data_IF_499647133338
#
_entry.id   IF_499647133338
#
_cell.length_a   1.000
_cell.length_b   1.000
_cell.length_c   1.000
_cell.angle_alpha   90.00
_cell.angle_beta   90.00
_cell.angle_gamma   90.00
#
_symmetry.space_group_name_H-M   'P 1'
#
loop_
_entity.id
_entity.type
_entity.pdbx_description
1 polymer ?
#
# COMPACT_ATOMS: atom_id res chain seq x y z
N UNK A 1 -2.70 21.38 -10.73
CA UNK A 1 -2.22 20.13 -10.82
C UNK A 1 -2.75 19.53 -12.32
N UNK A 2 -1.87 19.50 -13.39
CA UNK A 2 -2.41 19.16 -14.70
C UNK A 2 -2.42 17.91 -14.99
N UNK A 3 -3.37 16.87 -15.03
CA UNK A 3 -3.02 15.78 -15.48
C UNK A 3 -2.33 15.34 -16.68
N UNK A 4 -1.41 15.35 -16.80
CA UNK A 4 -0.49 14.97 -18.39
C UNK A 4 -0.99 13.34 -18.81
N UNK A 5 -2.16 13.68 -19.79
CA UNK A 5 -1.98 12.00 -20.40
C UNK A 5 -1.37 11.49 -21.19
N UNK A 6 -0.78 10.31 -20.77
CA UNK A 6 0.50 9.39 -21.41
C UNK A 6 -0.42 9.59 -23.01
N UNK A 7 1.27 8.91 -23.62
CA UNK A 7 1.00 8.93 -24.98
C UNK A 7 0.66 7.60 -25.31
N UNK A 8 -0.14 7.44 -25.91
CA UNK A 8 -1.00 5.75 -26.76
C UNK A 8 0.08 4.78 -26.49
N UNK A 9 -0.19 3.87 -25.60
CA UNK A 9 0.75 2.28 -25.53
C UNK A 9 -0.19 1.46 -26.93
N UNK A 10 0.40 0.14 -26.95
CA UNK A 10 -0.47 -0.15 -28.05
C UNK A 10 -1.47 -1.19 -26.92
N UNK A 11 -2.49 -1.22 -27.19
CA UNK A 11 -3.72 -1.42 -27.08
C UNK A 11 -4.62 -2.59 -27.54
N UNK A 12 -3.51 -3.12 -27.81
CA UNK A 12 -4.32 -4.52 -28.50
C UNK A 12 -2.21 -5.53 -28.28
N UNK A 13 -3.03 -6.93 -27.42
CA UNK A 13 -2.13 -7.51 -27.44
C UNK A 13 -0.97 -8.35 -28.52
N UNK A 14 0.12 -8.29 -28.62
CA UNK A 14 1.12 -8.88 -29.47
C UNK A 14 0.49 -9.94 -30.33
N UNK A 15 0.71 -10.65 -31.46
CA UNK A 15 -0.09 -11.69 -31.90
C UNK A 15 -0.13 -12.89 -31.00
N UNK A 16 -0.93 -13.51 -31.17
CA UNK A 16 -1.31 -14.91 -30.03
C UNK A 16 0.01 -15.62 -30.45
N UNK A 17 0.53 -16.15 -29.66
CA UNK A 17 1.74 -17.03 -29.35
C UNK A 17 0.61 -18.55 -29.92
N UNK A 18 0.62 -19.30 -30.57
CA UNK A 18 0.39 -20.52 -30.60
C UNK A 18 0.22 -21.63 -29.30
N UNK A 19 -1.11 -21.55 -28.57
CA UNK A 19 -1.18 -21.78 -27.54
C UNK A 19 -0.82 -23.49 -27.47
N UNK A 20 0.10 -23.80 -26.83
CA UNK A 20 0.54 -24.27 -25.93
C UNK A 20 -0.45 -24.90 -24.77
N UNK A 21 -1.56 -25.57 -25.36
CA UNK A 21 -2.64 -26.48 -24.70
C UNK A 21 -2.20 -27.51 -23.90
N UNK A 22 -1.47 -27.06 -22.44
CA UNK A 22 -1.09 -27.55 -21.39
C UNK A 22 -2.77 -27.76 -21.10
N UNK A 23 -3.37 -28.73 -20.63
CA UNK A 23 -4.14 -29.20 -19.95
C UNK A 23 -3.86 -29.42 -18.70
N UNK A 24 -4.55 -28.87 -17.88
CA UNK A 24 -4.37 -29.12 -16.63
C UNK A 24 -4.10 -30.62 -16.26
N UNK A 25 -3.15 -30.94 -15.47
CA UNK A 25 -3.38 -32.76 -14.93
C UNK A 25 -4.47 -32.96 -14.20
N UNK A 26 -5.27 -33.89 -14.61
CA UNK A 26 -6.74 -34.03 -14.03
C UNK A 26 -6.96 -34.54 -13.12
N UNK A 27 -5.80 -34.86 -12.30
CA UNK A 27 -5.76 -35.31 -10.92
C UNK A 27 -6.04 -34.33 -10.02
N UNK A 28 -6.89 -33.97 -9.97
CA UNK A 28 -7.95 -33.59 -8.90
C UNK A 28 -7.44 -33.63 -7.14
N UNK A 29 -6.35 -32.82 -6.54
CA UNK A 29 -5.85 -33.10 -5.51
C UNK A 29 -7.13 -33.73 -4.44
N UNK A 30 -6.98 -34.55 -3.71
CA UNK A 30 -7.70 -34.85 -2.37
C UNK A 30 -6.61 -34.75 -1.23
N UNK A 31 -6.58 -34.42 -0.26
CA UNK A 31 -5.85 -33.95 1.13
C UNK A 31 -6.39 -35.67 1.73
N UNK A 32 -5.25 -36.39 2.64
CA UNK A 32 -5.40 -37.19 3.16
C UNK A 32 -6.35 -37.12 4.28
N UNK A 33 -6.71 -38.20 4.75
CA UNK A 33 -7.42 -38.06 6.25
C UNK A 33 -6.61 -37.56 7.39
N UNK A 34 -5.23 -38.73 7.27
CA UNK A 34 -3.98 -38.09 7.96
C UNK A 34 -3.89 -36.55 8.31
N UNK A 35 -3.94 -35.95 7.05
CA UNK A 35 -3.24 -34.31 6.31
C UNK A 35 -4.50 -33.63 7.09
N UNK A 36 -5.59 -34.36 7.26
CA UNK A 36 -7.08 -33.06 7.67
C UNK A 36 -6.68 -33.40 9.00
N UNK A 37 -6.64 -34.44 9.56
CA UNK A 37 -6.96 -34.64 10.61
C UNK A 37 -5.11 -33.51 11.61
N UNK A 38 -4.62 -34.06 11.48
CA UNK A 38 -3.21 -33.31 11.83
C UNK A 38 -3.60 -31.23 11.72
N UNK A 39 -4.30 -30.88 10.64
CA UNK A 39 -4.67 -29.30 10.18
C UNK A 39 -5.36 -28.88 11.63
N UNK A 40 -6.35 -29.88 11.53
CA UNK A 40 -7.75 -29.53 12.35
C UNK A 40 -6.88 -29.61 13.93
N UNK A 41 -6.06 -31.04 14.42
CA UNK A 41 -5.23 -30.41 15.66
C UNK A 41 -4.76 -29.09 15.92
N UNK A 42 -3.70 -29.30 15.21
CA UNK A 42 -2.85 -27.62 14.96
C UNK A 42 -4.34 -26.43 15.01
N UNK A 43 -5.02 -26.35 14.45
CA UNK A 43 -5.84 -25.64 14.65
C UNK A 43 -6.73 -24.98 16.06
N UNK A 44 -6.56 -26.27 16.14
CA UNK A 44 -7.84 -26.35 17.65
C UNK A 44 -6.70 -26.11 19.36
N UNK A 45 -5.57 -26.77 18.66
CA UNK A 45 -4.47 -25.99 19.65
C UNK A 45 -4.02 -24.57 19.65
N UNK A 46 -4.17 -23.80 18.63
CA UNK A 46 -4.07 -22.54 18.41
C UNK A 46 -5.44 -21.35 19.06
N UNK A 47 -6.64 -22.62 19.12
CA UNK A 47 -7.85 -21.66 20.33
C UNK A 47 -7.57 -21.93 21.68
N UNK A 48 -7.50 -21.17 22.24
CA UNK A 48 -7.23 -20.81 24.02
C UNK A 48 -8.21 -21.34 24.48
N UNK A 49 -9.45 -21.75 24.28
CA UNK A 49 -10.98 -22.10 24.33
C UNK A 49 -11.80 -23.32 23.97
N UNK A 50 -10.56 -24.29 23.28
CA UNK A 50 -11.24 -25.47 22.79
C UNK A 50 -10.76 -26.30 23.50
N UNK A 51 -11.23 -27.39 23.75
CA UNK A 51 -11.01 -28.67 24.45
C UNK A 51 -10.37 -29.58 23.02
N UNK A 52 -9.31 -30.17 23.21
CA UNK A 52 -8.53 -31.18 22.44
C UNK A 52 -9.36 -32.15 21.75
N UNK A 53 -10.10 -32.96 22.90
CA UNK A 53 -11.12 -33.97 23.00
C UNK A 53 -11.72 -34.10 21.37
N UNK A 54 -13.17 -33.51 21.13
CA UNK A 54 -13.26 -33.83 19.98
C UNK A 54 -12.58 -34.09 18.62
N UNK A 55 -11.21 -33.65 18.90
CA UNK A 55 -10.41 -34.01 17.75
C UNK A 55 -9.40 -35.42 17.53
N UNK A 56 -9.07 -35.58 19.34
CA UNK A 56 -8.44 -36.73 19.50
C UNK A 56 -9.37 -38.09 19.81
N UNK A 57 -10.99 -37.91 19.88
CA UNK A 57 -11.70 -39.41 20.51
C UNK A 57 -12.92 -39.20 18.96
N UNK A 58 -12.98 -38.35 18.48
CA UNK A 58 -13.77 -37.69 17.09
C UNK A 58 -13.33 -38.68 15.49
N UNK A 59 -14.36 -39.44 15.43
CA UNK A 59 -14.08 -40.14 14.00
C UNK A 59 -14.61 -39.49 12.88
N UNK A 60 -13.94 -39.22 12.06
CA UNK A 60 -13.94 -39.12 10.76
C UNK A 60 -14.74 -39.97 9.65
N UNK A 61 -16.28 -39.32 9.52
CA UNK A 61 -16.97 -40.17 8.72
C UNK A 61 -17.12 -40.24 7.60
N UNK A 62 -16.68 -38.84 6.63
CA UNK A 62 -16.73 -38.42 5.30
C UNK A 62 -15.66 -37.50 4.95
N UNK A 63 -15.47 -37.74 3.74
CA UNK A 63 -14.38 -36.19 2.96
C UNK A 63 -14.77 -36.15 1.85
N UNK A 64 -15.02 -35.02 1.89
CA UNK A 64 -15.76 -34.35 0.45
C UNK A 64 -14.90 -33.10 0.12
N UNK A 65 -14.67 -33.68 -1.16
CA UNK A 65 -13.86 -31.91 -2.11
C UNK A 65 -14.84 -31.45 -2.92
N UNK A 66 -14.66 -30.15 -2.18
CA UNK A 66 -15.22 -28.99 -2.75
C UNK A 66 -14.29 -28.16 -3.39
N UNK A 67 -13.50 -28.70 -4.10
CA UNK A 67 -12.08 -27.82 -4.91
C UNK A 67 -12.86 -26.41 -5.93
N UNK A 68 -12.32 -25.18 -5.36
CA UNK A 68 -12.80 -24.06 -6.33
C UNK A 68 -11.44 -23.76 -6.89
N UNK A 69 -12.02 -22.83 -8.38
CA UNK A 69 -10.94 -22.15 -9.25
C UNK A 69 -10.69 -20.89 -9.01
N UNK A 70 -9.71 -19.87 -8.97
CA UNK A 70 -9.35 -19.07 -8.63
C UNK A 70 -8.88 -18.15 -9.80
N UNK A 71 -9.53 -16.78 -10.33
CA UNK A 71 -8.95 -16.41 -11.55
C UNK A 71 -7.99 -14.71 -11.03
N UNK A 72 -6.83 -14.65 -11.20
CA UNK A 72 -6.24 -13.69 -11.03
C UNK A 72 -5.45 -12.48 -11.92
N UNK A 73 -6.00 -11.31 -11.98
CA UNK A 73 -4.98 -10.50 -13.13
C UNK A 73 -4.46 -10.04 -12.48
N UNK A 74 -3.17 -9.61 -12.86
CA UNK A 74 -2.62 -8.40 -12.13
C UNK A 74 -2.25 -7.44 -13.52
N UNK A 75 -2.04 -6.07 -12.79
CA UNK A 75 -1.68 -5.05 -13.97
C UNK A 75 -0.66 -4.08 -13.44
N UNK A 76 0.64 -4.40 -13.83
CA UNK A 76 1.65 -3.46 -13.81
C UNK A 76 1.56 -2.09 -14.01
N UNK A 77 1.48 -0.85 -13.74
CA UNK A 77 0.72 0.09 -14.56
C UNK A 77 2.44 1.23 -14.52
N UNK A 78 2.29 2.08 -15.27
CA UNK A 78 3.24 3.62 -14.48
C UNK A 78 2.67 4.71 -14.70
N UNK A 79 2.56 5.51 -13.82
CA UNK A 79 1.96 6.88 -13.83
C UNK A 79 2.76 7.91 -13.23
N UNK A 80 2.53 9.31 -14.24
CA UNK A 80 3.48 10.25 -13.83
C UNK A 80 2.63 11.12 -13.50
N UNK A 81 2.74 12.23 -12.68
CA UNK A 81 2.75 13.74 -11.95
C UNK A 81 3.45 14.73 -12.01
N UNK A 82 2.78 16.43 -12.03
CA UNK A 82 4.25 16.97 -11.56
C UNK A 82 3.58 17.91 -10.21
N UNK A 83 4.31 18.36 -9.32
CA UNK A 83 4.36 19.35 -8.55
C UNK A 83 5.13 20.54 -8.68
N UNK A 84 5.08 21.68 -8.03
CA UNK A 84 6.22 22.60 -8.00
C UNK A 84 6.82 22.54 -6.51
N UNK A 85 8.19 22.34 -6.52
CA UNK A 85 8.86 22.50 -5.43
C UNK A 85 9.93 23.25 -5.37
N UNK A 86 10.49 23.06 -4.00
CA UNK A 86 11.08 24.04 -3.72
C UNK A 86 12.24 23.80 -2.23
N UNK A 87 13.66 24.66 -2.49
CA UNK A 87 14.03 24.48 -1.15
C UNK A 87 15.35 25.76 -1.18
N UNK A 88 15.68 25.55 -0.17
CA UNK A 88 16.89 26.61 0.54
C UNK A 88 18.53 26.63 -0.78
N UNK A 89 18.14 27.64 -1.26
CA UNK A 89 19.58 28.32 -2.38
C UNK A 89 20.38 28.07 -1.52
N UNK A 90 21.38 27.53 -2.09
CA UNK A 90 22.74 27.20 -2.13
C UNK A 90 23.66 27.42 -2.59
N UNK A 91 23.72 27.49 -3.85
CA UNK A 91 24.19 27.95 -5.13
C UNK A 91 24.51 26.38 -5.83
N UNK A 92 23.33 26.03 -5.99
CA UNK A 92 22.55 24.74 -7.01
C UNK A 92 22.31 25.77 -8.05
N UNK A 93 22.79 24.52 -9.04
CA UNK A 93 22.54 25.05 -11.21
C UNK A 93 21.41 26.22 -11.33
N UNK A 94 20.75 26.72 -11.98
CA UNK A 94 19.50 27.49 -12.23
C UNK A 94 19.76 27.76 -13.75
N UNK A 95 18.34 26.80 -14.13
CA UNK A 95 18.50 26.29 -15.71
C UNK A 95 17.52 26.83 -16.71
N UNK A 96 16.33 27.48 -15.43
CA UNK A 96 15.19 28.07 -15.78
C UNK A 96 15.31 28.63 -17.49
N UNK A 97 14.63 28.21 -18.17
CA UNK A 97 14.66 28.98 -19.73
C UNK A 97 15.98 29.46 -20.60
N UNK A 98 17.05 27.96 -20.24
CA UNK A 98 17.94 27.85 -21.16
C UNK A 98 17.41 27.56 -22.44
N UNK A 99 16.43 26.12 -21.43
CA UNK A 99 15.78 25.25 -23.15
C UNK A 99 14.37 25.41 -22.68
N UNK A 100 13.32 24.75 -23.22
CA UNK A 100 12.06 24.19 -23.22
C UNK A 100 12.07 23.07 -22.08
N UNK A 101 11.47 23.04 -20.95
CA UNK A 101 10.95 22.05 -19.98
C UNK A 101 11.03 20.81 -20.87
N UNK A 102 11.32 19.49 -20.88
CA UNK A 102 10.30 18.48 -21.08
C UNK A 102 9.20 18.32 -20.73
N UNK A 103 8.25 17.57 -21.40
CA UNK A 103 7.15 17.19 -21.08
C UNK A 103 7.54 15.66 -19.66
N UNK A 104 6.44 15.11 -18.99
CA UNK A 104 6.31 14.59 -18.07
C UNK A 104 6.94 13.19 -18.76
N UNK A 105 6.52 12.15 -19.75
CA UNK A 105 6.96 11.25 -20.66
C UNK A 105 7.79 11.25 -21.51
N UNK A 106 8.69 13.05 -21.44
CA UNK A 106 9.90 12.96 -22.58
C UNK A 106 10.67 12.56 -21.31
N UNK A 107 11.01 12.96 -20.00
CA UNK A 107 11.78 12.69 -19.14
C UNK A 107 11.97 11.35 -18.91
N UNK A 108 13.26 10.72 -19.30
CA UNK A 108 14.09 9.21 -18.82
C UNK A 108 13.54 8.46 -17.22
N UNK A 109 12.75 8.05 -16.95
CA UNK A 109 12.59 6.71 -15.74
C UNK A 109 12.98 5.49 -15.76
N UNK A 110 13.88 5.64 -14.66
CA UNK A 110 14.21 3.87 -14.63
C UNK A 110 13.28 2.62 -13.99
N UNK A 111 12.39 1.93 -15.33
CA UNK A 111 11.50 1.16 -14.46
C UNK A 111 12.00 0.20 -13.57
N UNK A 112 11.69 -0.37 -12.44
CA UNK A 112 11.87 -1.50 -11.87
C UNK A 112 11.48 -3.04 -11.88
N UNK A 113 12.15 -4.26 -11.25
CA UNK A 113 11.32 -5.10 -11.92
C UNK A 113 9.61 -5.54 -11.89
N UNK A 114 9.43 -6.07 -13.10
CA UNK A 114 7.94 -6.13 -13.36
C UNK A 114 7.30 -6.39 -11.95
N UNK A 115 6.30 -6.17 -11.85
CA UNK A 115 5.13 -6.20 -10.48
C UNK A 115 5.62 -6.44 -8.90
N UNK A 116 6.61 -5.03 -9.65
CA UNK A 116 7.54 -4.37 -8.00
C UNK A 116 6.84 -2.73 -7.76
N UNK A 117 6.40 -2.67 -6.79
CA UNK A 117 5.94 -1.03 -6.66
C UNK A 117 6.95 -0.26 -6.22
N UNK A 118 6.88 0.86 -7.00
CA UNK A 118 8.36 1.35 -7.26
C UNK A 118 7.77 3.28 -7.07
N UNK A 119 8.26 3.96 -6.18
CA UNK A 119 8.55 5.66 -6.52
C UNK A 119 9.73 5.91 -7.02
N UNK A 120 9.55 7.42 -7.67
CA UNK A 120 10.34 8.34 -7.95
C UNK A 120 10.35 9.40 -7.92
N UNK A 121 11.35 10.47 -7.48
CA UNK A 121 10.95 11.96 -8.11
C UNK A 121 11.92 12.21 -8.61
N UNK A 122 11.71 12.83 -9.87
CA UNK A 122 12.83 13.54 -10.92
C UNK A 122 12.79 14.82 -10.70
N UNK A 123 14.11 15.65 -10.43
CA UNK A 123 13.84 17.68 -11.09
C UNK A 123 13.55 17.62 -12.84
N UNK A 124 12.64 18.02 -13.06
CA UNK A 124 11.94 18.54 -14.56
C UNK A 124 13.46 19.51 -14.86
N UNK A 125 13.87 18.39 -16.35
CA UNK A 125 15.09 19.79 -16.52
C UNK A 125 14.90 20.81 -16.69
N UNK A 126 15.68 22.23 -16.92
CA UNK A 126 15.63 23.76 -17.35
C UNK A 126 14.24 24.65 -16.62
N UNK A 127 13.67 24.09 -15.28
CA UNK A 127 12.72 24.50 -14.27
C UNK A 127 13.19 24.80 -13.14
N UNK A 128 14.34 24.95 -12.92
CA UNK A 128 14.81 25.38 -11.70
C UNK A 128 15.35 27.03 -11.72
N UNK A 129 14.91 28.38 -10.65
CA UNK A 129 14.54 29.04 -10.87
C UNK A 129 15.41 29.95 -9.75
N UNK A 130 15.25 31.03 -8.98
CA UNK A 130 15.61 31.22 -7.68
C UNK A 130 14.86 32.69 -7.42
N UNK A 131 13.98 32.51 -6.91
CA UNK A 131 12.76 32.93 -6.39
C UNK A 131 12.92 33.75 -4.63
N UNK A 132 13.04 34.91 -4.82
CA UNK A 132 13.75 35.78 -3.49
C UNK A 132 12.37 35.61 -2.63
N UNK A 133 12.68 35.60 -1.44
CA UNK A 133 11.57 35.63 -0.13
C UNK A 133 12.37 36.56 1.09
N UNK A 134 11.65 36.81 1.89
CA UNK A 134 12.06 37.51 3.35
C UNK A 134 12.76 36.42 3.77
N UNK A 135 14.17 36.54 4.38
CA UNK A 135 15.18 35.77 4.91
C UNK A 135 14.31 35.57 6.54
N UNK A 136 13.99 36.41 6.65
CA UNK A 136 13.14 36.61 8.04
C UNK A 136 11.71 36.36 8.30
N UNK A 137 11.17 36.00 9.30
CA UNK A 137 9.51 36.23 9.70
C UNK A 137 9.88 37.34 11.24
N UNK A 138 8.48 37.97 11.01
CA UNK A 138 8.76 39.30 12.22
C UNK A 138 8.28 38.08 13.61
N UNK A 139 9.03 38.24 14.50
CA UNK A 139 8.75 37.75 15.54
C UNK A 139 6.89 38.43 16.32
N UNK A 140 6.08 37.94 16.39
CA UNK A 140 4.74 38.57 16.68
C UNK A 140 4.35 39.42 18.32
N UNK A 141 5.37 38.70 18.95
CA UNK A 141 5.52 39.48 20.24
C UNK A 141 6.68 40.83 19.85
N UNK A 142 6.99 40.76 19.36
CA UNK A 142 7.89 42.39 19.00
C UNK A 142 6.81 43.41 18.53
N UNK A 143 5.48 43.30 18.37
CA UNK A 143 4.58 44.67 17.58
C UNK A 143 4.48 45.45 19.27
N UNK A 144 4.59 44.90 20.19
CA UNK A 144 4.14 45.07 21.52
C UNK A 144 5.55 46.24 21.93
N UNK A 145 6.78 46.04 21.53
CA UNK A 145 7.87 47.10 22.42
C UNK A 145 9.06 47.56 21.60
N UNK A 146 9.07 49.43 21.67
CA UNK A 146 9.78 50.00 20.62
C UNK A 146 11.43 49.57 20.44
N UNK A 147 11.84 48.70 20.96
CA UNK A 147 13.29 47.89 21.30
C UNK A 147 13.25 46.10 21.32
N UNK A 148 12.30 45.44 21.16
CA UNK A 148 12.01 44.51 21.21
C UNK A 148 12.40 43.58 22.38
N UNK A 149 12.38 44.38 23.19
CA UNK A 149 12.75 44.29 24.81
C UNK A 149 11.58 44.24 25.99
N UNK A 150 11.76 43.24 26.57
CA UNK A 150 10.09 42.54 27.51
C UNK A 150 10.40 43.01 28.80
N UNK A 151 9.78 43.94 29.69
CA UNK A 151 9.88 44.29 31.24
C UNK A 151 10.32 43.35 32.00
N UNK A 152 11.62 43.16 32.50
CA UNK A 152 12.11 42.03 33.25
C UNK A 152 11.14 41.69 34.52
N UNK A 153 10.63 40.70 34.09
CA UNK A 153 9.52 40.25 35.18
C UNK A 153 10.33 40.06 36.42
N UNK A 154 11.13 39.72 37.06
CA UNK A 154 11.59 39.81 38.33
C UNK A 154 12.02 41.42 38.66
N UNK A 155 11.91 42.43 38.42
CA UNK A 155 12.01 43.80 39.14
C UNK A 155 11.15 44.83 38.05
N UNK A 156 10.16 44.52 37.39
CA UNK A 156 8.94 45.35 36.39
C UNK A 156 9.72 46.16 35.92
N UNK A 157 10.83 46.65 35.21
CA UNK A 157 11.50 47.83 35.10
C UNK A 157 12.61 48.67 35.80
N UNK A 158 12.23 48.29 37.10
CA UNK A 158 12.57 49.20 38.43
C UNK A 158 14.04 48.78 38.89
N UNK A 159 14.91 48.24 37.88
CA UNK A 159 16.56 47.76 38.47
C UNK A 159 16.57 47.16 39.17
N UNK A 160 15.98 47.20 40.14
CA UNK A 160 16.11 46.79 41.53
C UNK A 160 14.85 45.56 41.98
N UNK A 161 15.18 44.52 42.78
CA UNK A 161 14.09 44.03 43.65
C UNK A 161 13.43 44.53 44.44
N UNK A 162 12.67 43.65 45.51
CA UNK A 162 11.62 44.49 46.32
C UNK A 162 12.34 44.54 47.67
N UNK A 163 13.85 43.79 47.80
CA UNK A 163 14.72 43.82 48.46
C UNK A 163 15.49 44.92 48.51
N UNK A 164 15.35 45.59 47.30
CA UNK A 164 16.48 47.16 47.16
C UNK A 164 17.69 46.67 47.09
N UNK A 165 17.57 45.09 46.28
CA UNK A 165 19.07 44.44 45.44
C UNK A 165 19.19 44.51 44.58
N UNK A 166 20.37 44.84 43.70
CA UNK A 166 20.35 44.79 42.22
C UNK A 166 19.90 44.22 41.36
N UNK A 167 18.77 44.06 40.25
CA UNK A 167 18.14 42.20 39.43
C UNK A 167 19.44 41.94 38.54
N UNK A 168 19.45 41.50 39.21
CA UNK A 168 20.72 39.97 38.60
C UNK A 168 19.71 39.34 37.59
N UNK A 169 18.70 39.19 37.09
CA UNK A 169 18.06 38.67 36.23
C UNK A 169 17.95 39.35 34.93
N UNK A 170 18.24 40.67 34.69
CA UNK A 170 18.01 41.52 33.86
C UNK A 170 19.42 42.19 33.81
N UNK A 171 20.21 41.66 34.02
CA UNK A 171 21.69 42.11 34.13
C UNK A 171 21.81 44.12 34.65
N UNK A 172 20.84 44.02 35.96
CA UNK A 172 20.39 45.89 36.14
C UNK A 172 19.86 46.42 34.77
N UNK A 173 19.60 46.12 33.95
CA UNK A 173 18.93 47.02 32.70
C UNK A 173 17.36 47.22 33.09
N UNK A 174 17.23 46.29 33.39
CA UNK A 174 15.56 46.42 33.86
C UNK A 174 14.71 45.98 32.49
N UNK A 175 14.99 45.62 31.60
CA UNK A 175 14.62 45.02 30.64
C UNK A 175 15.10 43.58 30.24
N UNK A 176 14.60 42.53 29.75
CA UNK A 176 14.87 41.42 28.79
C UNK A 176 14.57 41.16 27.76
N UNK A 177 16.13 40.31 26.75
CA UNK A 177 15.51 40.08 25.64
C UNK A 177 14.48 39.20 25.35
N UNK A 178 13.58 39.43 24.13
CA UNK A 178 12.91 38.45 24.15
C UNK A 178 13.19 37.07 23.96
N UNK A 179 12.88 36.25 24.93
CA UNK A 179 13.35 34.46 24.87
C UNK A 179 13.23 34.18 23.24
N UNK A 180 11.76 34.25 22.99
CA UNK A 180 11.94 33.76 21.34
C UNK A 180 12.28 34.28 20.71
N UNK A 181 13.10 35.76 20.16
CA UNK A 181 13.83 36.10 18.76
C UNK A 181 14.98 36.63 19.79
N UNK A 182 15.62 36.04 20.97
CA UNK A 182 16.59 36.74 21.30
C UNK A 182 17.14 38.22 20.85
N UNK A 183 16.04 39.09 21.48
CA UNK A 183 16.29 40.48 20.75
C UNK A 183 16.54 41.13 19.65
N UNK A 184 16.47 40.15 18.52
CA UNK A 184 16.82 40.15 17.40
C UNK A 184 15.35 40.82 16.30
N UNK A 185 14.21 40.67 17.09
CA UNK A 185 13.24 41.06 16.71
C UNK A 185 12.32 39.76 15.67
N UNK A 186 12.94 39.10 14.77
CA UNK A 186 13.05 38.49 13.77
C UNK A 186 13.33 36.66 14.13
N UNK A 187 12.93 36.07 13.48
CA UNK A 187 12.99 34.85 12.90
C UNK A 187 13.57 34.23 11.98
N UNK A 188 14.71 33.46 11.89
CA UNK A 188 15.10 33.37 10.39
C UNK A 188 14.10 32.11 9.66
N UNK A 189 14.11 32.41 8.82
CA UNK A 189 12.90 31.81 7.70
C UNK A 189 13.47 30.71 7.35
N UNK A 190 12.77 29.29 7.78
CA UNK A 190 12.40 27.98 7.97
C UNK A 190 13.04 27.70 6.65
N UNK A 191 12.05 28.03 5.68
CA UNK A 191 11.78 27.47 4.55
C UNK A 191 13.25 28.27 3.48
N UNK A 192 13.83 28.72 3.87
CA UNK A 192 15.09 29.63 2.88
C UNK A 192 16.24 29.40 4.10
N UNK A 193 16.22 29.19 5.13
CA UNK A 193 17.34 29.08 5.85
C UNK A 193 18.26 30.40 6.46
N UNK A 194 17.28 31.53 6.61
CA UNK A 194 17.52 32.53 6.55
C UNK A 194 18.49 33.70 5.42
N UNK A 195 18.29 32.58 4.18
CA UNK A 195 19.48 32.85 3.05
C UNK A 195 18.34 34.04 2.06
N UNK A 196 17.22 34.02 2.31
CA UNK A 196 16.34 35.21 1.43
C UNK A 196 16.03 34.37 0.06
N UNK A 197 17.07 33.40 -0.52
CA UNK A 197 16.56 32.75 -1.72
C UNK A 197 16.40 31.26 -1.62
N UNK A 198 15.08 30.85 -2.42
CA UNK A 198 14.85 29.79 -2.88
C UNK A 198 14.93 29.42 -3.78
N UNK A 199 15.53 28.28 -4.65
CA UNK A 199 15.55 27.18 -5.67
C UNK A 199 13.53 26.75 -5.82
N UNK A 200 13.43 26.92 -6.73
CA UNK A 200 12.04 26.60 -7.08
C UNK A 200 12.16 25.65 -8.61
N UNK A 201 11.61 24.55 -8.80
CA UNK A 201 11.66 24.23 -9.94
C UNK A 201 10.10 22.81 -9.84
N UNK A 202 10.40 22.64 -10.66
CA UNK A 202 8.86 21.14 -11.51
C UNK A 202 9.81 20.06 -10.87
N UNK A 203 9.25 19.24 -10.13
CA UNK A 203 9.42 17.67 -9.33
C UNK A 203 8.64 17.26 -10.00
N UNK A 204 8.85 15.95 -10.96
CA UNK A 204 8.02 14.74 -11.93
C UNK A 204 8.14 13.72 -10.23
N UNK A 205 6.77 13.33 -10.15
CA UNK A 205 6.95 11.88 -9.34
C UNK A 205 6.54 10.79 -10.83
N UNK A 206 7.40 9.74 -10.65
CA UNK A 206 7.16 8.41 -11.28
C UNK A 206 6.67 7.25 -10.23
N UNK A 207 5.29 6.82 -10.38
CA UNK A 207 5.21 6.03 -9.51
C UNK A 207 4.85 4.66 -10.55
N UNK A 208 5.42 3.33 -10.17
CA UNK A 208 5.12 2.05 -10.05
C UNK A 208 3.95 1.65 -9.86
N UNK A 209 2.81 0.90 -10.14
CA UNK A 209 2.49 0.04 -9.32
C UNK A 209 1.40 -1.07 -9.57
N UNK A 210 1.67 -2.51 -9.03
CA UNK A 210 0.66 -3.61 -9.23
C UNK A 210 -0.45 -3.52 -8.82
N UNK A 211 -1.38 -3.34 -9.58
CA UNK A 211 -3.22 -3.56 -9.82
C UNK A 211 -3.34 -4.94 -9.93
N UNK A 212 -4.14 -5.48 -8.62
CA UNK A 212 -4.54 -6.61 -8.78
C UNK A 212 -6.66 -6.99 -8.41
N UNK A 213 -6.97 -8.00 -9.53
CA UNK A 213 -8.16 -8.07 -9.39
C UNK A 213 -8.26 -9.66 -8.89
N UNK A 214 -9.37 -10.18 -8.36
CA UNK A 214 -9.39 -11.72 -8.30
C UNK A 214 -10.86 -11.80 -8.66
N UNK A 215 -10.90 -13.34 -9.51
CA UNK A 215 -12.73 -13.94 -9.40
C UNK A 215 -12.41 -15.47 -8.70
N UNK A 216 -13.30 -15.52 -7.68
CA UNK A 216 -13.53 -16.88 -7.40
C UNK A 216 -14.71 -17.84 -7.56
N UNK A 217 -14.00 -18.81 -8.57
CA UNK A 217 -15.48 -19.51 -9.34
C UNK A 217 -16.35 -19.97 -7.86
N UNK A 218 -17.79 -19.89 -8.45
CA UNK A 218 -19.03 -20.60 -7.12
C UNK A 218 -18.73 -22.11 -7.07
N UNK A 219 -18.43 -22.46 -5.49
CA UNK A 219 -18.08 -23.38 -4.81
C UNK A 219 -19.44 -23.82 -4.10
N UNK A 220 -19.86 -24.95 -3.90
CA UNK A 220 -20.54 -25.62 -3.32
C UNK A 220 -20.12 -26.01 -1.41
N UNK A 221 -18.99 -24.86 -0.87
CA UNK A 221 -18.53 -25.47 0.40
C UNK A 221 -19.47 -24.38 0.97
N UNK A 222 -19.69 -23.22 0.72
CA UNK A 222 -20.61 -22.27 1.67
C UNK A 222 -19.34 -21.28 2.38
N UNK A 223 -18.06 -21.75 1.17
CA UNK A 223 -17.07 -20.80 2.60
C UNK A 223 -17.13 -19.58 2.10
N UNK A 224 -17.08 -18.29 2.78
CA UNK A 224 -17.24 -17.00 2.36
C UNK A 224 -15.77 -16.56 1.60
N UNK A 225 -15.93 -16.05 0.59
CA UNK A 225 -14.68 -15.31 -0.50
C UNK A 225 -13.56 -14.65 0.12
N UNK A 226 -13.83 -14.12 1.85
CA UNK A 226 -12.87 -13.34 2.55
C UNK A 226 -11.96 -14.18 2.90
N UNK A 227 -12.22 -15.65 2.85
CA UNK A 227 -11.72 -16.55 3.59
C UNK A 227 -10.57 -17.33 2.76
N UNK A 228 -11.71 -16.97 1.47
CA UNK A 228 -10.45 -17.87 0.11
C UNK A 228 -9.78 -17.05 -0.41
N UNK A 229 -9.76 -15.90 0.11
CA UNK A 229 -8.76 -14.88 -0.16
C UNK A 229 -7.71 -15.05 0.40
N UNK A 230 -7.26 -15.45 1.42
CA UNK A 230 -6.45 -15.53 2.70
C UNK A 230 -5.57 -17.19 2.11
N UNK A 231 -5.97 -17.83 1.27
CA UNK A 231 -4.83 -19.01 0.95
C UNK A 231 -4.75 -18.73 -0.89
N UNK A 232 -3.48 -19.54 -0.26
CA UNK A 232 -2.97 -19.74 -1.91
C UNK A 232 -3.79 -21.58 -2.66
N UNK A 233 -3.73 -21.33 -3.85
CA UNK A 233 -4.13 -22.34 -4.69
C UNK A 233 -3.33 -23.28 -5.23
N UNK A 234 -3.19 -24.39 -6.09
CA UNK A 234 -2.46 -25.48 -6.90
C UNK A 234 -2.20 -23.92 -8.48
N UNK A 235 -1.10 -23.25 -8.96
CA UNK A 235 -1.30 -23.33 -9.91
C UNK A 235 -1.22 -23.76 -11.08
N UNK A 236 -2.43 -23.53 -11.69
CA UNK A 236 -2.79 -24.51 -12.53
C UNK A 236 -2.16 -23.56 -14.59
N UNK A 237 -2.19 -22.53 -14.48
CA UNK A 237 -1.96 -22.08 -15.49
C UNK A 237 -1.36 -20.56 -15.38
N UNK A 238 -0.33 -19.68 -15.96
CA UNK A 238 -0.09 -18.43 -15.85
C UNK A 238 0.95 -18.12 -17.16
N UNK A 239 0.69 -16.58 -17.05
CA UNK A 239 1.14 -15.73 -18.64
C UNK A 239 1.36 -14.91 -18.15
N UNK A 240 1.82 -13.79 -18.72
CA UNK A 240 2.44 -12.18 -18.70
C UNK A 240 3.09 -11.85 -20.00
N UNK A 241 2.36 -10.94 -20.37
CA UNK A 241 2.25 -9.97 -21.31
C UNK A 241 2.09 -8.77 -20.94
N UNK A 242 2.40 -7.76 -22.14
CA UNK A 242 2.12 -6.24 -22.17
C UNK A 242 0.47 -6.07 -21.92
N UNK A 243 -0.05 -6.80 -22.94
CA UNK A 243 -1.38 -7.28 -22.57
C UNK A 243 -1.82 -8.18 -22.60
N UNK A 244 -2.51 -9.09 -21.56
CA UNK A 244 -2.96 -10.24 -21.98
C UNK A 244 -4.27 -10.71 -22.51
N UNK A 245 -3.85 -12.12 -23.31
CA UNK A 245 -5.20 -12.20 -23.92
C UNK A 245 -6.36 -13.11 -22.67
N UNK A 246 -7.18 -13.16 -22.92
CA UNK A 246 -8.35 -13.87 -22.32
C UNK A 246 -8.05 -15.21 -21.79
N UNK A 247 -8.24 -15.93 -20.99
CA UNK A 247 -8.55 -17.21 -21.18
C UNK A 247 -9.21 -18.17 -22.16
N UNK A 248 -8.55 -18.66 -23.04
CA UNK A 248 -9.70 -19.73 -24.17
C UNK A 248 -9.72 -21.13 -23.60
N UNK A 249 -11.23 -21.87 -23.94
CA UNK A 249 -10.89 -23.56 -23.43
C UNK A 249 -10.96 -24.05 -22.07
N UNK A 250 -10.61 -22.95 -21.06
CA UNK A 250 -10.97 -23.65 -19.84
C UNK A 250 -11.60 -24.24 -19.57
N UNK A 251 -11.79 -25.18 -18.60
CA UNK A 251 -13.09 -26.43 -18.52
C UNK A 251 -14.34 -25.71 -17.67
N UNK A 252 -13.93 -24.06 -16.48
CA UNK A 252 -14.96 -24.10 -15.83
C UNK A 252 -14.73 -22.69 -16.84
N UNK A 253 -16.37 -22.18 -17.32
CA UNK A 253 -16.74 -21.38 -18.10
C UNK A 253 -16.76 -19.99 -17.21
N UNK A 254 -17.05 -19.55 -15.74
CA UNK A 254 -17.21 -18.67 -15.50
C UNK A 254 -15.57 -18.18 -15.50
N UNK A 255 -14.80 -18.95 -14.98
CA UNK A 255 -13.45 -18.37 -14.92
C UNK A 255 -13.07 -17.65 -16.54
N UNK A 256 -13.17 -18.19 -17.40
CA UNK A 256 -12.99 -17.40 -18.86
C UNK A 256 -14.07 -16.14 -19.05
N UNK A 257 -14.85 -16.43 -18.52
CA UNK A 257 -15.65 -15.39 -18.68
C UNK A 257 -14.92 -14.00 -17.72
N UNK A 258 -15.06 -14.49 -16.70
CA UNK A 258 -14.30 -13.54 -15.67
C UNK A 258 -12.79 -12.73 -16.39
N UNK A 259 -11.71 -13.51 -16.94
CA UNK A 259 -10.60 -13.25 -17.52
C UNK A 259 -11.11 -12.39 -18.54
N UNK A 260 -11.93 -12.51 -19.33
CA UNK A 260 -12.50 -11.59 -20.51
C UNK A 260 -12.67 -10.11 -19.61
N UNK A 261 -13.60 -10.26 -18.68
CA UNK A 261 -14.38 -8.79 -17.68
C UNK A 261 -12.88 -7.93 -17.71
N UNK A 262 -12.52 -8.80 -16.72
CA UNK A 262 -11.18 -8.37 -15.50
C UNK A 262 -10.51 -7.79 -16.48
N UNK A 263 -9.74 -8.55 -17.63
CA UNK A 263 -8.78 -7.87 -18.74
C UNK A 263 -8.92 -6.47 -19.61
N UNK A 264 -10.70 -6.78 -19.84
CA UNK A 264 -11.28 -5.24 -20.47
C UNK A 264 -11.82 -4.48 -18.96
N UNK A 265 -11.98 -4.75 -17.75
CA UNK A 265 -12.20 -3.46 -17.19
C UNK A 265 -11.11 -2.92 -16.87
N UNK A 266 -9.46 -3.67 -16.27
CA UNK A 266 -7.87 -3.02 -16.47
C UNK A 266 -7.97 -2.01 -17.13
N UNK A 267 -8.31 -2.70 -18.78
CA UNK A 267 -7.72 -1.75 -20.01
C UNK A 267 -8.27 -0.37 -19.47
N UNK A 268 -9.90 -0.55 -19.50
CA UNK A 268 -10.77 0.96 -19.65
C UNK A 268 -10.41 1.78 -18.06
N UNK A 269 -10.07 1.09 -17.21
CA UNK A 269 -9.71 1.72 -16.10
C UNK A 269 -8.14 2.74 -15.91
N UNK A 270 -7.27 1.69 -16.35
CA UNK A 270 -5.83 2.14 -16.20
C UNK A 270 -4.93 2.85 -17.33
N UNK A 271 -5.59 2.56 -18.34
CA UNK A 271 -5.02 3.39 -20.05
C UNK A 271 -5.48 5.08 -20.04
N UNK A 272 -6.75 5.49 -19.14
CA UNK A 272 -6.99 6.70 -19.08
C UNK A 272 -5.25 7.61 -18.38
N UNK A 273 -5.06 7.49 -17.47
CA UNK A 273 -4.10 8.14 -16.98
C UNK A 273 -2.42 7.33 -16.28
N UNK A 274 -2.67 6.17 -16.81
CA UNK A 274 -1.42 5.52 -16.55
C UNK A 274 -0.85 4.52 -17.94
N UNK A 275 0.19 4.56 -18.26
CA UNK A 275 0.66 3.33 -19.26
C UNK A 275 0.52 1.96 -18.17
N UNK A 276 0.11 1.25 -19.36
CA UNK A 276 0.06 -0.31 -18.71
C UNK A 276 1.36 -0.81 -18.94
N UNK A 277 2.54 -1.55 -18.44
CA UNK A 277 3.34 -2.06 -18.76
C UNK A 277 3.90 -3.52 -18.91
N UNK A 278 2.82 -4.07 -17.93
CA UNK A 278 2.76 -5.49 -18.21
C UNK A 278 1.62 -5.98 -17.22
N UNK A 279 0.72 -6.72 -18.53
CA UNK A 279 -0.11 -7.83 -16.98
C UNK A 279 0.37 -9.02 -17.35
N UNK A 280 0.03 -9.68 -15.52
CA UNK A 280 0.55 -11.01 -15.34
C UNK A 280 -0.98 -11.78 -15.07
N UNK A 281 -1.60 -13.52 -15.84
CA UNK A 281 -2.63 -13.68 -14.93
C UNK A 281 -2.35 -14.90 -14.66
N UNK A 282 -3.38 -15.27 -13.58
CA UNK A 282 -2.83 -16.54 -13.12
C UNK A 282 -4.22 -17.44 -12.45
N UNK A 283 -4.15 -18.71 -13.02
CA UNK A 283 -5.56 -19.78 -12.21
C UNK A 283 -4.84 -20.34 -11.74
N UNK A 284 -5.19 -20.66 -10.18
CA UNK A 284 -4.49 -21.60 -9.44
C UNK A 284 -6.09 -22.99 -9.13
N UNK A 285 -5.99 -23.45 -8.66
CA UNK A 285 -7.23 -24.51 -8.04
C UNK A 285 -6.70 -24.54 -6.41
N UNK A 286 -8.22 -23.78 -5.79
CA UNK A 286 -8.13 -23.51 -4.37
C UNK A 286 -8.76 -24.95 -3.76
N UNK A 287 -7.74 -26.03 -3.43
CA UNK A 287 -8.33 -26.96 -2.80
C UNK A 287 -9.32 -26.84 -1.06
N UNK A 288 -10.44 -27.36 -1.40
CA UNK A 288 -11.36 -27.41 -0.19
C UNK A 288 -11.93 -29.03 0.31
N UNK A 289 -11.76 -29.37 1.27
CA UNK A 289 -12.40 -30.53 1.77
C UNK A 289 -13.41 -30.10 3.14
N UNK A 290 -14.50 -30.76 2.67
CA UNK A 290 -15.72 -30.75 4.28
C UNK A 290 -15.19 -31.91 4.29
N UNK A 291 -15.08 -32.28 5.58
CA UNK A 291 -14.67 -33.15 6.71
C UNK A 291 -15.86 -33.25 7.62
N UNK A 292 -16.71 -34.19 7.53
CA UNK A 292 -17.76 -34.64 8.55
C UNK A 292 -17.22 -35.29 9.58
N UNK A 293 -17.31 -35.80 10.87
CA UNK A 293 -17.08 -36.34 11.72
C UNK A 293 -18.08 -36.59 12.99
N UNK A 294 -17.71 -37.30 13.82
CA UNK A 294 -18.76 -37.89 14.74
C UNK A 294 -18.14 -38.05 16.31
N UNK A 295 -18.96 -37.19 17.00
CA UNK A 295 -18.32 -36.94 18.39
C UNK A 295 -19.01 -37.34 19.50
N UNK A 296 -19.14 -37.80 20.20
CA UNK A 296 -20.51 -38.57 21.37
C UNK A 296 -21.86 -38.28 20.73
N UNK A 297 -22.02 -38.99 19.80
CA UNK A 297 -23.16 -39.69 18.95
C UNK A 297 -23.68 -38.33 18.35
N UNK A 298 -22.36 -37.09 18.38
CA UNK A 298 -23.23 -35.84 16.98
C UNK A 298 -22.34 -35.96 16.27
N UNK A 299 -22.60 -35.05 14.93
CA UNK A 299 -22.15 -35.06 13.44
C UNK A 299 -21.87 -33.74 13.72
N UNK A 300 -20.45 -33.38 13.25
CA UNK A 300 -19.89 -32.04 13.09
C UNK A 300 -19.00 -31.79 11.87
N UNK A 301 -19.04 -30.58 11.52
CA UNK A 301 -18.44 -30.66 10.53
C UNK A 301 -17.20 -29.28 10.38
N UNK A 302 -15.98 -29.78 9.77
CA UNK A 302 -15.07 -28.60 9.41
C UNK A 302 -14.51 -28.43 8.35
N UNK A 303 -13.74 -27.37 7.66
CA UNK A 303 -13.44 -27.43 6.09
C UNK A 303 -11.61 -27.12 6.56
N UNK A 304 -11.13 -27.85 5.40
CA UNK A 304 -9.80 -27.49 5.58
C UNK A 304 -9.44 -27.23 4.18
N UNK A 305 -8.99 -26.17 3.88
CA UNK A 305 -8.87 -25.73 2.59
C UNK A 305 -7.52 -24.77 2.34
N UNK A 306 -7.07 -24.46 1.14
CA UNK A 306 -5.93 -24.00 0.49
C UNK A 306 -4.65 -24.84 0.63
N UNK A 307 -3.49 -24.82 0.12
CA UNK A 307 -1.94 -24.96 0.32
C UNK A 307 -1.72 -25.08 1.91
N UNK A 308 -2.12 -23.95 2.17
CA UNK A 308 -1.53 -23.36 4.17
C UNK A 308 -2.35 -24.22 5.11
N UNK A 309 -3.53 -25.42 4.60
CA UNK A 309 -4.46 -26.28 5.26
C UNK A 309 -5.15 -25.94 6.22
N UNK A 310 -5.52 -24.32 5.85
CA UNK A 310 -6.12 -23.28 6.55
C UNK A 310 -7.46 -24.44 7.14
N UNK A 311 -8.10 -24.40 8.48
CA UNK A 311 -9.40 -25.38 9.07
C UNK A 311 -10.52 -24.09 9.11
N UNK A 312 -11.58 -24.17 8.40
CA UNK A 312 -12.59 -23.30 9.79
C UNK A 312 -13.37 -24.67 9.88
N UNK A 313 -14.04 -24.03 11.12
CA UNK A 313 -15.41 -24.88 12.00
C UNK A 313 -16.05 -23.99 12.18
N UNK A 314 -17.42 -23.32 12.09
CA UNK A 314 -18.20 -22.30 13.01
C UNK A 314 -18.80 -23.28 13.97
N UNK A 315 -19.18 -24.47 14.08
CA UNK A 315 -19.51 -25.15 15.51
C UNK A 315 -18.37 -25.89 16.19
N UNK A 316 -17.46 -25.72 16.71
CA UNK A 316 -16.69 -26.56 17.22
C UNK A 316 -17.53 -26.99 18.84
N UNK A 317 -17.65 -28.34 19.11
CA UNK A 317 -18.34 -28.68 20.28
C UNK A 317 -17.96 -28.58 21.55
N UNK A 318 -16.92 -28.20 22.12
CA UNK A 318 -16.16 -28.31 23.18
C UNK A 318 -15.00 -27.13 23.07
N UNK A 319 -16.17 -26.24 23.45
CA UNK A 319 -15.09 -24.48 23.84
C UNK A 319 -15.98 -24.12 25.44
N UNK A 320 -15.07 -23.80 25.93
CA UNK A 320 -15.03 -22.89 26.71
C UNK A 320 -16.07 -22.30 27.28
N UNK A 321 -16.55 -22.42 28.71
CA UNK A 321 -17.55 -20.78 28.41
C UNK A 321 -17.03 -19.59 29.17
N UNK A 322 -16.16 -19.27 28.68
CA UNK A 322 -15.51 -17.87 28.76
C UNK A 322 -16.42 -16.70 28.22
N UNK A 323 -17.42 -16.47 29.51
CA UNK A 323 -18.43 -14.77 29.26
C UNK A 323 -17.40 -14.02 29.63
N UNK A 324 -16.88 -13.43 28.21
CA UNK A 324 -16.52 -12.13 28.22
C UNK A 324 -17.05 -10.80 29.01
N UNK A 325 -17.35 -10.74 30.59
CA UNK A 325 -17.10 -9.64 31.08
C UNK A 325 -16.47 -8.03 30.79
#
# INVERSE_FOLDING_TARGET
TGAYLPPPMPSVPMPVPEHASSHPDNNIPSISEGKAHQAFEEYVSSKCCYSSAPVREGVITNMESLNTYRYRLETFTESRSTKCSQEPYTGQRVDAGIQRPPGPWEIAAQPPSYFTDHKETIRVPYTSSVKRRLYYRICNASFMSVLMQKVCSGCNGSHQRPDNESCNKCDYRGREKCSSCSGTGFHKCDSCDGKGQLLVFISLKVKWSTEKDDYVAQDSSGLRPEKLGKVSGKELFKDAQIMVYPVMGFPDVSVAQASERLIRDHQVKYTKNSHILQQRQTIELITITRVNYTWKEKSYVYYVYGNELKVNTDDYPATCCCSVM
#
